data_IF_517153630485
#
_entry.id   IF_517153630485
#
_cell.length_a   1.000
_cell.length_b   1.000
_cell.length_c   1.000
_cell.angle_alpha   90.00
_cell.angle_beta   90.00
_cell.angle_gamma   90.00
#
_symmetry.space_group_name_H-M   'P 1'
#
loop_
_entity.id
_entity.type
_entity.pdbx_description
1 polymer ?
#
# COMPACT_ATOMS: atom_id res chain seq x y z
N UNK A 1 18.51 19.95 -5.95
CA UNK A 1 17.26 19.37 -6.33
C UNK A 1 17.46 18.08 -6.72
N UNK A 2 16.74 16.60 -5.84
CA UNK A 2 17.06 15.52 -5.97
C UNK A 2 16.38 15.20 -7.74
N UNK A 3 17.35 14.27 -8.64
CA UNK A 3 16.44 13.90 -9.77
C UNK A 3 15.74 12.47 -9.09
N UNK A 4 14.72 11.59 -9.73
CA UNK A 4 14.46 10.48 -9.24
C UNK A 4 15.35 9.52 -9.30
N UNK A 5 16.61 9.42 -10.47
CA UNK A 5 17.08 7.72 -10.02
C UNK A 5 17.95 8.51 -8.81
N UNK A 6 18.44 9.52 -8.66
CA UNK A 6 19.20 10.08 -7.52
C UNK A 6 18.39 9.27 -6.01
N UNK A 7 17.24 10.22 -5.83
CA UNK A 7 16.27 9.65 -4.69
C UNK A 7 15.89 8.13 -5.06
N UNK A 8 15.42 7.80 -5.88
CA UNK A 8 15.57 5.92 -5.85
C UNK A 8 16.89 4.93 -5.54
N UNK A 9 17.82 5.41 -5.61
CA UNK A 9 19.21 5.36 -5.11
C UNK A 9 19.39 5.40 -3.29
N UNK A 10 19.23 6.39 -3.17
CA UNK A 10 19.18 6.49 -1.68
C UNK A 10 19.14 5.96 -0.87
N UNK A 11 20.46 5.70 0.39
CA UNK A 11 20.16 4.65 1.66
C UNK A 11 19.35 5.48 2.28
N UNK A 12 18.66 4.10 3.03
CA UNK A 12 18.32 4.78 3.95
C UNK A 12 18.50 5.37 5.34
N UNK A 13 19.35 5.06 5.60
CA UNK A 13 20.11 6.38 6.61
C UNK A 13 20.35 7.47 6.01
N UNK A 14 20.47 7.55 4.97
CA UNK A 14 20.53 9.03 4.50
C UNK A 14 18.84 9.78 4.25
N UNK A 15 18.51 8.93 4.08
CA UNK A 15 16.70 9.25 4.02
C UNK A 15 16.51 9.61 5.66
N UNK A 16 16.57 9.01 6.70
CA UNK A 16 16.43 8.93 7.75
C UNK A 16 17.24 10.15 8.31
N UNK A 17 18.30 10.51 7.78
CA UNK A 17 19.25 11.74 7.89
C UNK A 17 18.37 12.88 7.87
N UNK A 18 17.95 12.85 6.59
CA UNK A 18 17.24 14.06 5.75
C UNK A 18 15.76 14.43 6.61
N UNK A 19 15.00 13.30 7.14
CA UNK A 19 13.89 13.08 7.59
C UNK A 19 13.92 13.50 9.26
N UNK A 20 15.27 13.50 9.47
CA UNK A 20 15.43 14.30 11.27
C UNK A 20 15.72 15.98 10.96
N UNK A 21 16.04 15.73 10.20
CA UNK A 21 16.80 17.20 9.84
C UNK A 21 15.38 18.23 9.61
N UNK A 22 14.37 17.79 9.07
CA UNK A 22 12.89 18.33 9.01
C UNK A 22 12.28 17.91 10.05
N UNK A 23 12.88 17.00 11.14
CA UNK A 23 12.17 17.40 12.12
C UNK A 23 11.23 16.17 12.03
N UNK A 24 10.83 14.94 11.48
CA UNK A 24 9.82 14.26 10.60
C UNK A 24 10.57 12.55 11.58
N UNK A 25 9.87 11.30 12.01
CA UNK A 25 9.92 10.05 12.41
C UNK A 25 10.87 9.63 10.91
N UNK A 26 11.38 8.72 11.39
CA UNK A 26 12.29 7.66 10.60
C UNK A 26 11.98 6.60 9.71
N UNK A 27 11.67 6.49 8.71
CA UNK A 27 11.04 4.92 8.12
C UNK A 27 11.68 3.87 8.02
N UNK A 28 11.22 3.20 8.34
CA UNK A 28 11.80 1.63 7.96
C UNK A 28 12.38 1.05 6.59
N UNK A 29 12.99 -0.05 6.54
CA UNK A 29 13.35 0.28 5.24
C UNK A 29 12.55 -0.62 4.31
N UNK A 30 11.69 -1.65 5.00
CA UNK A 30 10.61 -2.09 4.43
C UNK A 30 9.72 -1.10 3.57
N UNK A 31 9.53 -0.37 4.42
CA UNK A 31 8.77 1.53 3.95
C UNK A 31 9.53 2.17 2.30
N UNK A 32 10.73 2.37 2.50
CA UNK A 32 11.35 2.84 1.70
C UNK A 32 11.52 1.96 0.65
N UNK A 33 12.23 0.76 0.97
CA UNK A 33 12.00 0.05 -0.40
C UNK A 33 10.95 -0.18 -1.33
N UNK A 34 9.80 -0.34 -0.52
CA UNK A 34 8.16 -0.30 -1.09
C UNK A 34 7.82 1.12 -1.90
N UNK A 35 7.94 1.91 -1.39
CA UNK A 35 7.64 3.54 -1.77
C UNK A 35 8.72 4.20 -2.74
N UNK A 36 9.95 3.81 -2.90
CA UNK A 36 11.12 4.54 -3.34
C UNK A 36 10.88 4.40 -4.96
N UNK A 37 10.62 3.70 -5.16
CA UNK A 37 10.57 3.42 -7.00
C UNK A 37 9.34 4.24 -7.57
N UNK A 38 8.16 4.44 -6.84
CA UNK A 38 7.16 5.79 -7.23
C UNK A 38 7.11 6.84 -6.14
N UNK A 39 8.24 7.15 -6.18
CA UNK A 39 8.14 8.79 -5.83
C UNK A 39 9.29 9.61 -6.76
N UNK A 40 8.70 10.91 -6.57
CA UNK A 40 9.42 11.50 -7.94
C UNK A 40 10.17 12.73 -7.22
N UNK A 41 9.27 13.24 -5.69
CA UNK A 41 10.41 14.18 -5.35
C UNK A 41 10.33 13.42 -3.79
N UNK A 42 11.61 14.25 -2.28
CA UNK A 42 11.65 13.22 -1.16
C UNK A 42 10.48 13.54 -0.58
N UNK A 43 9.70 15.10 -0.59
CA UNK A 43 7.98 14.86 -0.41
C UNK A 43 7.13 13.96 -0.22
N UNK A 44 7.49 13.16 -1.18
CA UNK A 44 6.08 12.14 -1.16
C UNK A 44 6.56 11.21 -0.54
N UNK A 45 7.15 11.06 -0.11
CA UNK A 45 7.67 10.41 1.57
C UNK A 45 6.37 10.55 2.42
N UNK A 46 5.59 11.53 2.62
CA UNK A 46 5.15 12.18 3.52
C UNK A 46 3.57 11.91 3.04
N UNK A 47 3.40 11.88 1.66
CA UNK A 47 2.13 11.55 1.18
C UNK A 47 2.13 10.11 1.89
N UNK A 48 2.77 9.42 0.73
CA UNK A 48 2.69 7.68 1.59
C UNK A 48 2.54 6.99 2.65
N UNK A 49 3.56 7.91 3.87
CA UNK A 49 3.52 7.27 5.45
C UNK A 49 2.21 7.95 5.69
N UNK A 50 1.35 8.81 5.01
CA UNK A 50 0.29 9.27 5.42
C UNK A 50 -0.78 8.25 4.98
N UNK A 51 -0.89 7.80 3.98
CA UNK A 51 -1.68 6.98 3.07
C UNK A 51 -1.60 5.28 3.89
N UNK A 52 -0.16 4.65 4.17
CA UNK A 52 0.14 4.02 4.94
C UNK A 52 -0.33 3.39 6.28
N UNK A 53 0.32 4.60 7.03
CA UNK A 53 -0.27 4.50 8.27
C UNK A 53 -1.61 5.08 9.24
N UNK A 54 -1.93 6.01 8.69
CA UNK A 54 -3.25 6.23 9.05
C UNK A 54 -4.16 5.63 8.93
N UNK A 55 -5.83 5.84 9.66
CA UNK A 55 -6.36 5.03 10.15
C UNK A 55 -7.16 5.58 8.83
N UNK A 56 -7.25 6.07 7.90
CA UNK A 56 -8.04 6.80 6.63
C UNK A 56 -8.52 5.89 6.15
N UNK A 57 -9.88 6.05 5.39
CA UNK A 57 -10.56 4.65 4.78
C UNK A 57 -10.89 5.44 3.54
N UNK A 58 -11.13 5.04 2.38
CA UNK A 58 -11.17 6.07 0.91
C UNK A 58 -12.81 5.55 0.50
N UNK A 59 -12.77 6.12 -0.52
CA UNK A 59 -14.33 5.96 -1.15
C UNK A 59 -14.47 4.85 -2.06
N UNK A 60 -15.05 3.80 -1.99
CA UNK A 60 -15.44 2.96 -2.74
C UNK A 60 -16.32 2.85 -3.61
N UNK A 61 -16.16 3.04 -5.15
CA UNK A 61 -17.45 3.07 -5.96
C UNK A 61 -18.39 1.85 -5.89
N UNK A 62 -19.56 2.35 -6.16
CA UNK A 62 -20.73 1.52 -5.88
C UNK A 62 -20.29 -0.10 -6.10
N UNK A 63 -20.04 -0.11 -7.66
CA UNK A 63 -20.16 -1.24 -8.31
C UNK A 63 -18.92 -2.36 -7.80
N UNK A 64 -18.12 -1.70 -6.75
CA UNK A 64 -16.64 -2.34 -6.37
C UNK A 64 -17.17 -2.94 -4.78
N UNK A 65 -18.35 -2.04 -4.26
CA UNK A 65 -18.18 -2.65 -2.68
C UNK A 65 -18.31 -4.01 -2.14
N UNK A 66 -19.59 -4.72 -2.88
CA UNK A 66 -19.51 -5.97 -2.51
C UNK A 66 -18.07 -6.78 -2.76
N UNK A 67 -17.67 -6.55 -4.05
CA UNK A 67 -16.17 -7.34 -4.36
C UNK A 67 -15.20 -7.13 -2.94
N UNK A 68 -15.04 -5.56 -2.66
CA UNK A 68 -14.04 -5.13 -2.03
C UNK A 68 -14.49 -5.84 -0.42
N UNK A 69 -15.56 -6.04 -0.21
CA UNK A 69 -15.92 -6.96 1.20
C UNK A 69 -16.02 -7.78 1.31
N UNK A 70 -16.13 -8.64 -0.18
CA UNK A 70 -15.74 -10.09 -0.36
C UNK A 70 -14.41 -10.49 0.15
N UNK A 71 -13.98 -9.53 -0.27
CA UNK A 71 -12.10 -9.73 -0.50
C UNK A 71 -11.27 -9.29 1.35
N UNK A 72 -12.29 -8.46 2.01
CA UNK A 72 -12.24 -8.43 3.61
C UNK A 72 -12.30 -9.72 4.22
N UNK A 73 -13.66 -10.37 3.76
CA UNK A 73 -13.73 -11.24 4.45
C UNK A 73 -13.39 -12.73 4.60
N UNK A 74 -12.30 -12.67 3.59
CA UNK A 74 -11.41 -13.59 3.63
C UNK A 74 -9.76 -13.24 4.25
N UNK A 75 -9.52 -12.17 4.65
CA UNK A 75 -8.92 -11.80 5.70
C UNK A 75 -8.66 -12.62 7.05
N UNK A 76 -7.64 -12.84 7.57
CA UNK A 76 -7.46 -13.59 8.82
C UNK A 76 -6.20 -12.95 9.41
N UNK A 77 -5.86 -13.26 10.87
CA UNK A 77 -4.99 -12.85 11.34
C UNK A 77 -3.59 -13.47 11.32
N UNK A 78 -3.71 -14.55 10.05
CA UNK A 78 -2.54 -14.87 9.40
C UNK A 78 -1.89 -14.79 8.36
N UNK A 79 -2.76 -14.02 7.89
CA UNK A 79 -2.15 -12.68 6.53
C UNK A 79 -1.66 -11.87 7.21
N UNK A 80 -0.15 -12.03 6.76
CA UNK A 80 0.74 -10.85 7.45
C UNK A 80 2.29 -10.59 6.10
N UNK A 81 2.65 -11.66 5.72
CA UNK A 81 3.71 -11.49 4.93
C UNK A 81 3.21 -11.28 3.34
N UNK A 82 4.49 -10.74 2.66
CA UNK A 82 4.06 -10.94 1.17
C UNK A 82 3.31 -11.47 0.07
N UNK A 83 3.95 -13.08 0.95
CA UNK A 83 3.61 -14.61 0.15
C UNK A 83 2.32 -14.28 0.68
N UNK A 84 1.46 -14.68 2.24
CA UNK A 84 0.54 -14.56 2.77
C UNK A 84 -0.39 -13.81 1.52
N UNK A 85 -0.16 -12.67 1.61
CA UNK A 85 -1.19 -11.74 0.85
C UNK A 85 -1.23 -11.91 -0.65
N UNK A 86 -0.39 -12.56 -0.86
CA UNK A 86 -0.26 -13.01 -2.66
C UNK A 86 -1.33 -14.43 -2.74
N UNK A 87 -1.01 -15.28 -1.79
CA UNK A 87 -2.09 -16.32 -1.66
C UNK A 87 -3.55 -15.65 -1.21
N UNK A 88 -3.81 -14.52 -0.48
CA UNK A 88 -5.22 -14.03 -0.21
C UNK A 88 -5.52 -13.58 -1.60
N UNK A 89 -4.76 -12.49 -2.54
CA UNK A 89 -5.46 -12.16 -3.78
C UNK A 89 -6.15 -13.23 -4.98
N UNK A 90 -4.77 -14.38 -5.01
CA UNK A 90 -5.08 -15.68 -5.75
C UNK A 90 -6.50 -16.13 -4.80
N UNK A 91 -6.62 -16.27 -4.02
CA UNK A 91 -8.08 -17.03 -3.00
C UNK A 91 -9.51 -16.27 -4.01
N UNK A 92 -9.18 -14.50 -3.47
CA UNK A 92 -9.92 -13.91 -3.97
C UNK A 92 -10.34 -13.78 -5.50
N UNK A 93 -9.28 -13.80 -6.01
CA UNK A 93 -9.20 -13.74 -7.65
C UNK A 93 -10.23 -14.98 -8.00
N UNK A 94 -9.56 -16.54 -7.67
CA UNK A 94 -10.74 -17.81 -7.76
C UNK A 94 -12.02 -17.63 -7.20
N UNK A 95 -12.20 -16.78 -6.33
CA UNK A 95 -13.57 -16.93 -5.75
C UNK A 95 -14.44 -15.75 -6.20
N UNK A 96 -14.67 -14.41 -7.02
CA UNK A 96 -14.60 -13.54 -7.42
C UNK A 96 -14.82 -13.65 -9.10
N UNK A 97 -14.01 -14.10 -9.97
CA UNK A 97 -13.70 -14.48 -11.15
C UNK A 97 -12.98 -13.63 -11.71
N UNK A 98 -12.75 -12.25 -11.21
CA UNK A 98 -11.89 -11.06 -11.39
C UNK A 98 -10.28 -11.20 -11.53
N UNK A 99 -10.11 -10.60 -12.34
CA UNK A 99 -8.60 -11.03 -12.85
C UNK A 99 -8.06 -9.49 -13.76
N UNK A 100 -6.44 -9.40 -13.20
CA UNK A 100 -6.10 -8.39 -14.07
C UNK A 100 -5.89 -6.81 -13.43
N UNK A 101 -6.87 -5.91 -13.95
CA UNK A 101 -7.28 -4.42 -13.63
C UNK A 101 -8.37 -4.69 -12.54
N UNK A 102 -9.35 -5.24 -13.21
CA UNK A 102 -10.55 -5.72 -12.60
C UNK A 102 -10.80 -6.35 -10.99
N UNK A 103 -9.43 -7.03 -10.84
CA UNK A 103 -8.86 -7.50 -9.64
C UNK A 103 -8.41 -6.37 -8.66
N UNK A 104 -7.19 -5.89 -9.52
CA UNK A 104 -6.46 -5.21 -8.63
C UNK A 104 -6.72 -3.83 -8.54
N UNK A 105 -7.62 -2.74 -9.29
CA UNK A 105 -7.69 -1.77 -9.53
C UNK A 105 -8.67 -1.24 -7.93
N UNK A 106 -9.45 -1.93 -7.85
CA UNK A 106 -10.68 -1.67 -6.85
C UNK A 106 -9.98 -2.07 -5.30
N UNK A 107 -9.28 -3.01 -5.47
CA UNK A 107 -8.41 -3.27 -4.17
C UNK A 107 -7.48 -2.07 -4.06
N UNK A 108 -6.78 -1.62 -4.93
CA UNK A 108 -5.66 -0.44 -4.99
C UNK A 108 -6.26 0.69 -4.38
N UNK A 109 -7.88 1.21 -5.10
CA UNK A 109 -8.60 2.01 -5.21
C UNK A 109 -8.81 1.93 -3.59
N UNK A 110 -9.04 1.20 -2.84
CA UNK A 110 -9.72 0.86 -1.39
C UNK A 110 -8.66 1.13 -1.08
N UNK A 111 -7.60 0.71 -1.04
CA UNK A 111 -6.58 1.08 0.44
C UNK A 111 -5.67 2.17 -0.03
N UNK A 112 -5.15 2.86 -1.17
CA UNK A 112 -4.42 4.03 -1.26
C UNK A 112 -5.53 5.46 -1.81
N UNK A 113 -6.72 5.44 -2.49
CA UNK A 113 -7.73 5.93 -3.19
C UNK A 113 -6.52 6.57 -4.77
N UNK A 114 -5.75 5.94 -4.68
CA UNK A 114 -5.07 6.13 -6.13
C UNK A 114 -5.40 5.11 -7.05
N UNK A 115 -5.14 5.05 -8.45
CA UNK A 115 -4.47 4.47 -8.96
C UNK A 115 -3.70 3.42 -9.31
N UNK A 116 -2.89 3.93 -9.12
CA UNK A 116 -1.29 3.78 -9.02
C UNK A 116 -0.54 3.75 -7.71
N UNK A 117 0.60 3.25 -7.76
CA UNK A 117 1.41 3.09 -6.83
C UNK A 117 2.73 2.46 -6.29
N UNK A 118 3.38 2.06 -5.51
CA UNK A 118 4.15 0.59 -4.75
C UNK A 118 3.13 -0.61 -5.05
N UNK A 119 3.65 -1.75 -5.25
CA UNK A 119 3.09 -2.96 -6.02
C UNK A 119 2.76 -3.24 -4.28
N UNK A 120 1.59 -3.71 -4.68
CA UNK A 120 0.50 -4.39 -3.85
C UNK A 120 1.03 -5.47 -2.89
N UNK A 121 1.86 -6.47 -3.22
CA UNK A 121 2.61 -7.19 -2.60
C UNK A 121 3.55 -7.11 -1.33
N UNK A 122 3.94 -5.97 -1.69
CA UNK A 122 4.66 -4.81 -0.62
C UNK A 122 4.45 -4.13 0.06
N UNK A 123 3.28 -3.62 -0.41
CA UNK A 123 2.67 -2.57 0.68
C UNK A 123 1.74 -3.03 1.38
N UNK A 124 0.67 -4.38 0.48
CA UNK A 124 0.13 -4.60 1.86
C UNK A 124 0.35 -4.96 3.15
N UNK A 125 1.34 -6.10 3.21
CA UNK A 125 2.43 -6.52 4.95
C UNK A 125 2.27 -4.60 5.85
N UNK A 126 2.64 -3.41 5.05
CA UNK A 126 2.89 -2.55 5.72
C UNK A 126 1.57 -1.95 6.25
N UNK A 127 0.42 -2.37 5.64
CA UNK A 127 -1.13 -1.79 5.94
C UNK A 127 -1.20 -2.71 7.13
N UNK A 128 -0.54 -4.08 7.36
CA UNK A 128 -1.76 -5.08 8.60
C UNK A 128 -2.99 -5.65 7.71
N UNK A 129 -2.87 -6.49 8.09
CA UNK A 129 -4.15 -7.27 7.50
C UNK A 129 -5.89 -6.47 8.26
N UNK A 130 -5.43 -6.12 8.72
CA UNK A 130 -6.60 -5.29 9.49
C UNK A 130 -7.14 -4.08 9.14
N UNK A 131 -6.30 -3.18 8.65
CA UNK A 131 -6.35 -1.44 8.00
C UNK A 131 -6.60 -2.51 6.75
N UNK A 132 -6.22 -3.38 6.21
CA UNK A 132 -6.42 -3.95 4.63
C UNK A 132 -8.04 -4.21 4.73
N UNK A 133 -8.47 -4.81 5.61
CA UNK A 133 -9.79 -5.02 6.11
C UNK A 133 -10.59 -4.20 6.02
N UNK A 134 -10.14 -3.31 6.94
CA UNK A 134 -11.01 -1.65 7.10
C UNK A 134 -11.10 -1.08 5.80
N UNK A 135 -9.99 -0.98 5.10
CA UNK A 135 -10.17 0.10 4.13
C UNK A 135 -11.32 -0.71 2.66
N UNK A 136 -11.17 -2.08 2.80
CA UNK A 136 -11.69 -2.40 2.23
C UNK A 136 -13.43 -2.46 2.34
N UNK A 137 -13.75 -2.50 3.26
CA UNK A 137 -14.94 -2.28 3.81
C UNK A 137 -15.33 -1.13 3.57
N UNK A 138 -14.77 -0.15 3.66
CA UNK A 138 -15.16 1.10 3.46
C UNK A 138 -15.61 2.00 4.50
#
# INVERSE_FOLDING_TARGET
KLNPRVLHAMPLETVNARLAAANQPAVSEAFWRTVSPNITKFDDIYMWRDILESDKVFDIPEEDRAFCASAADMLTESVQTSEDFSAWLNAVKEKTGRKGKALFHPIRKALTGREDGPELKFMLPLLTWKKVAARLRG
#
